data_IF_011700229784
#
_entry.id   IF_011700229784
#
_cell.length_a   1.000
_cell.length_b   1.000
_cell.length_c   1.000
_cell.angle_alpha   90.00
_cell.angle_beta   90.00
_cell.angle_gamma   90.00
#
_symmetry.space_group_name_H-M   'P 1'
#
loop_
_entity.id
_entity.type
_entity.pdbx_description
1 polymer ?
#
# COMPACT_ATOMS: atom_id res chain seq x y z
N UNK A 1 -0.15 -4.80 20.31
CA UNK A 1 -0.85 -4.59 18.61
C UNK A 1 -0.61 -3.32 18.37
N UNK A 2 -0.22 -2.91 17.17
CA UNK A 2 0.10 -1.84 16.32
C UNK A 2 -1.38 -1.38 15.69
N UNK A 3 -1.10 -0.32 15.92
CA UNK A 3 -2.01 0.45 15.26
C UNK A 3 -2.75 0.12 13.56
N UNK A 4 -3.88 -0.52 12.98
CA UNK A 4 -4.08 -0.28 11.84
C UNK A 4 -3.93 1.22 10.77
N UNK A 5 -3.14 0.90 10.16
CA UNK A 5 -3.17 2.61 9.12
C UNK A 5 -4.34 2.41 8.07
N UNK A 6 -4.63 3.94 8.13
CA UNK A 6 -5.55 4.05 6.93
C UNK A 6 -4.97 4.79 6.18
N UNK A 7 -4.89 4.16 4.91
CA UNK A 7 -3.35 4.89 4.10
C UNK A 7 -4.25 5.43 2.67
N UNK A 8 -4.37 6.21 2.04
CA UNK A 8 -4.93 7.36 0.94
C UNK A 8 -4.01 6.85 -0.03
N UNK A 9 -4.41 6.96 -1.28
CA UNK A 9 -3.82 6.62 -2.54
C UNK A 9 -4.19 7.63 -3.83
N UNK A 10 -2.96 8.35 -4.00
CA UNK A 10 -2.95 9.21 -4.55
C UNK A 10 -2.56 8.80 -6.46
N UNK A 11 -3.04 8.83 -7.18
CA UNK A 11 -2.81 8.32 -8.65
C UNK A 11 -2.72 10.01 -9.44
N UNK A 12 -1.69 9.69 -10.22
CA UNK A 12 -1.42 10.81 -11.04
C UNK A 12 -1.18 9.97 -12.38
N UNK A 13 -2.25 11.12 -13.18
CA UNK A 13 -0.97 11.22 -14.35
C UNK A 13 -1.22 12.69 -15.13
N UNK A 14 -0.42 12.98 -15.65
CA UNK A 14 -0.10 13.98 -16.34
C UNK A 14 -0.18 15.33 -15.28
N UNK A 15 0.52 15.47 -14.35
CA UNK A 15 0.09 16.04 -13.22
C UNK A 15 -1.56 16.06 -12.18
N UNK A 16 -2.03 15.13 -12.87
CA UNK A 16 -3.72 15.25 -12.18
C UNK A 16 -3.82 14.43 -11.51
N UNK A 17 -4.88 14.55 -10.74
CA UNK A 17 -5.04 13.26 -9.73
C UNK A 17 -6.52 12.58 -10.37
N UNK A 18 -5.97 11.24 -11.07
CA UNK A 18 -7.25 10.40 -11.71
C UNK A 18 -7.75 9.32 -10.76
N UNK A 19 -8.73 9.04 -11.15
CA UNK A 19 -9.40 7.73 -11.18
C UNK A 19 -9.17 6.23 -12.18
N UNK A 20 -8.69 5.19 -11.47
CA UNK A 20 -8.78 4.21 -12.20
C UNK A 20 -9.68 3.27 -11.97
N UNK A 21 -10.25 2.13 -12.51
CA UNK A 21 -10.90 1.11 -12.40
C UNK A 21 -10.03 -0.18 -13.30
N UNK A 22 -9.02 -1.04 -12.45
CA UNK A 22 -8.53 -2.07 -13.30
C UNK A 22 -7.62 -1.82 -14.26
N UNK A 23 -6.37 -0.58 -13.78
CA UNK A 23 -5.23 0.11 -14.23
C UNK A 23 -5.96 0.84 -15.53
N UNK A 24 -7.01 1.00 -15.96
CA UNK A 24 -8.32 2.33 -16.72
C UNK A 24 -8.55 2.96 -16.15
N UNK A 25 -7.79 4.04 -16.90
CA UNK A 25 -8.16 5.66 -16.42
C UNK A 25 -9.63 6.14 -16.74
N UNK A 26 -10.01 6.31 -15.42
CA UNK A 26 -11.62 6.60 -15.56
C UNK A 26 -11.95 8.12 -16.02
N UNK A 27 -11.70 8.92 -14.76
CA UNK A 27 -11.87 10.08 -14.73
C UNK A 27 -11.15 11.16 -14.10
N UNK A 28 -10.71 12.48 -14.00
CA UNK A 28 -9.74 13.33 -13.81
C UNK A 28 -10.67 13.71 -12.04
N UNK A 29 -10.09 13.71 -11.44
CA UNK A 29 -11.09 13.63 -9.79
C UNK A 29 -10.37 15.05 -9.10
N UNK A 30 -9.39 15.74 -9.11
CA UNK A 30 -8.46 17.27 -9.10
C UNK A 30 -7.27 17.52 -10.31
N UNK A 31 -7.54 18.73 -10.56
CA UNK A 31 -6.63 18.81 -11.38
C UNK A 31 -5.29 19.85 -10.68
N UNK A 32 -5.80 19.86 -9.44
CA UNK A 32 -4.17 20.01 -8.69
C UNK A 32 -3.97 18.72 -7.45
N UNK A 33 -3.19 18.39 -7.61
CA UNK A 33 -2.95 17.03 -6.14
C UNK A 33 -2.83 17.64 -5.00
N UNK A 34 -2.31 18.71 -5.03
CA UNK A 34 -2.52 19.85 -3.31
C UNK A 34 -3.54 19.92 -3.05
N UNK A 35 -5.10 20.17 -3.52
CA UNK A 35 -6.15 20.10 -2.89
C UNK A 35 -6.57 18.49 -2.53
N UNK A 36 -6.26 17.67 -3.02
CA UNK A 36 -6.74 16.32 -2.37
C UNK A 36 -5.82 15.85 -1.23
N UNK A 37 -4.69 16.50 -1.11
CA UNK A 37 -4.17 16.02 0.36
C UNK A 37 -4.33 16.51 1.47
N UNK A 38 -4.55 18.44 1.24
CA UNK A 38 -5.44 19.47 2.25
C UNK A 38 -6.85 18.16 2.61
N UNK A 39 -7.85 17.41 1.70
CA UNK A 39 -8.90 17.06 2.15
C UNK A 39 -8.47 15.70 3.04
N UNK A 40 -7.03 14.67 2.62
CA UNK A 40 -6.65 13.65 3.29
C UNK A 40 -6.35 14.11 4.73
N UNK A 41 -5.31 15.47 4.91
CA UNK A 41 -4.93 15.76 6.26
C UNK A 41 -6.32 16.02 6.94
N UNK A 42 -7.12 16.76 6.52
CA UNK A 42 -8.53 16.79 7.39
C UNK A 42 -9.28 15.65 8.06
N UNK A 43 -8.84 14.34 6.87
CA UNK A 43 -9.52 12.97 7.27
C UNK A 43 -8.87 12.00 7.96
N UNK A 44 -7.54 12.64 8.67
CA UNK A 44 -6.51 12.51 9.26
C UNK A 44 -6.22 10.86 9.35
N UNK A 45 -5.91 10.81 7.80
CA UNK A 45 -5.66 9.01 7.35
C UNK A 45 -4.06 9.39 7.67
N UNK A 46 -3.36 8.20 7.82
CA UNK A 46 -2.05 7.60 9.05
C UNK A 46 -0.54 7.57 8.32
N UNK A 47 -1.14 7.68 6.31
CA UNK A 47 -0.03 7.87 5.19
C UNK A 47 -0.47 8.31 4.20
N UNK A 48 0.04 8.64 3.01
CA UNK A 48 0.07 9.02 1.90
C UNK A 48 0.69 8.13 0.84
N UNK A 49 0.12 7.83 -0.70
CA UNK A 49 0.76 6.98 -1.12
C UNK A 49 0.48 8.14 -2.28
N UNK A 50 1.64 8.21 -3.28
CA UNK A 50 1.62 8.48 -4.49
C UNK A 50 2.06 8.29 -5.43
N UNK A 51 1.33 7.87 -6.64
CA UNK A 51 1.61 6.84 -7.67
C UNK A 51 1.81 7.52 -9.31
N UNK A 52 3.24 7.88 -9.70
CA UNK A 52 2.55 8.45 -11.17
C UNK A 52 2.63 7.31 -11.80
N UNK A 53 1.23 6.97 -12.77
CA UNK A 53 0.44 6.60 -13.82
C UNK A 53 0.99 7.09 -15.35
N UNK A 54 1.60 7.88 -15.31
CA UNK A 54 1.46 8.62 -16.74
C UNK A 54 2.35 8.11 -17.81
N UNK A 55 1.51 7.60 -19.02
CA UNK A 55 2.12 6.88 -19.85
C UNK A 55 3.88 7.25 -20.76
N UNK A 56 4.28 8.24 -20.37
CA UNK A 56 5.80 8.25 -20.69
C UNK A 56 6.34 8.68 -19.01
N UNK A 57 8.04 8.16 -19.66
CA UNK A 57 9.09 7.94 -18.47
C UNK A 57 9.33 10.17 -18.38
N UNK A 58 8.75 11.09 -19.21
CA UNK A 58 8.77 12.39 -19.50
C UNK A 58 8.11 13.24 -18.18
N UNK A 59 7.35 12.22 -17.42
CA UNK A 59 6.27 13.09 -16.30
C UNK A 59 7.22 12.99 -15.53
N UNK A 60 8.09 11.93 -15.05
CA UNK A 60 9.38 12.20 -13.89
C UNK A 60 9.59 13.70 -12.96
N UNK A 61 9.59 14.61 -14.15
CA UNK A 61 9.97 16.04 -13.68
C UNK A 61 8.30 16.44 -12.82
N UNK A 62 7.73 16.24 -13.45
CA UNK A 62 6.33 17.22 -13.21
C UNK A 62 6.00 16.18 -11.40
N UNK A 63 6.12 15.21 -11.73
CA UNK A 63 5.94 14.07 -10.71
C UNK A 63 7.11 14.61 -9.29
N UNK A 64 8.61 15.01 -9.57
CA UNK A 64 9.13 15.45 -8.47
C UNK A 64 8.57 16.73 -8.12
N UNK A 65 8.09 17.88 -8.97
CA UNK A 65 7.39 19.14 -8.57
C UNK A 65 6.17 19.02 -7.76
N UNK A 66 5.40 17.89 -8.35
CA UNK A 66 3.91 17.63 -7.98
C UNK A 66 4.36 17.08 -6.20
N UNK A 67 5.32 16.06 -5.47
CA UNK A 67 5.93 15.49 -4.51
C UNK A 67 6.40 16.58 -3.87
N UNK A 68 7.64 17.53 -4.27
CA UNK A 68 7.77 18.50 -3.41
C UNK A 68 6.63 19.36 -2.87
N UNK A 69 6.21 19.65 -3.70
CA UNK A 69 4.97 20.91 -3.27
C UNK A 69 4.06 20.17 -2.70
N UNK A 70 3.75 18.63 -2.19
CA UNK A 70 2.80 18.07 -1.29
C UNK A 70 3.65 18.03 -0.34
N UNK A 71 4.72 17.79 -0.19
CA UNK A 71 5.37 17.68 0.81
C UNK A 71 5.02 18.41 1.92
N UNK A 72 5.40 19.75 1.58
CA UNK A 72 5.25 20.76 2.60
C UNK A 72 3.59 20.84 3.26
N UNK A 73 2.94 20.45 2.16
CA UNK A 73 1.23 19.97 3.31
C UNK A 73 1.12 18.88 3.78
N UNK A 74 2.27 17.89 3.60
CA UNK A 74 1.86 16.50 4.01
C UNK A 74 2.44 16.64 5.33
N UNK A 75 1.72 15.70 5.90
CA UNK A 75 2.38 15.97 7.79
C UNK A 75 2.33 14.41 8.02
N UNK A 76 1.74 13.31 7.32
CA UNK A 76 2.05 12.13 7.61
C UNK A 76 3.08 11.46 6.88
N UNK A 77 3.18 10.36 6.81
CA UNK A 77 4.17 9.80 6.08
C UNK A 77 3.92 9.49 4.34
N UNK A 78 4.79 10.45 3.80
CA UNK A 78 4.31 10.21 2.24
C UNK A 78 5.35 9.10 1.47
N UNK A 79 4.66 8.30 0.63
CA UNK A 79 5.03 7.10 -0.09
C UNK A 79 5.32 7.81 -1.50
N UNK A 80 5.99 7.71 -2.25
CA UNK A 80 6.16 7.94 -3.89
C UNK A 80 6.68 6.92 -4.61
N UNK A 81 5.80 6.51 -5.79
CA UNK A 81 6.21 5.43 -6.73
C UNK A 81 5.76 5.78 -7.93
N UNK A 82 6.11 4.97 -8.85
CA UNK A 82 5.95 4.97 -10.55
C UNK A 82 7.25 5.41 -11.24
N UNK A 83 7.37 4.61 -12.21
CA UNK A 83 8.67 5.24 -12.80
C UNK A 83 10.28 4.70 -12.08
N UNK A 84 10.33 4.23 -11.10
CA UNK A 84 11.61 4.20 -10.28
C UNK A 84 12.40 3.19 -11.40
N UNK A 85 13.07 3.80 -11.86
CA UNK A 85 14.40 2.60 -12.92
C UNK A 85 15.75 2.89 -12.32
N UNK A 86 16.19 3.96 -11.80
CA UNK A 86 17.82 3.99 -11.64
C UNK A 86 17.51 5.04 -10.27
N UNK A 87 19.27 5.10 -9.42
CA UNK A 87 19.06 5.39 -8.00
C UNK A 87 19.03 6.80 -7.81
N UNK A 88 19.20 7.39 -9.42
CA UNK A 88 19.50 9.47 -9.18
C UNK A 88 17.44 9.37 -9.29
N UNK A 89 16.84 8.77 -10.07
CA UNK A 89 15.48 9.22 -10.20
C UNK A 89 15.02 9.22 -8.21
N UNK A 90 15.70 7.77 -7.48
CA UNK A 90 14.86 7.45 -6.16
C UNK A 90 15.46 7.89 -4.97
N UNK A 91 16.97 9.02 -5.87
CA UNK A 91 17.39 10.50 -4.51
C UNK A 91 16.38 11.17 -5.07
N UNK A 92 16.43 11.87 -6.14
CA UNK A 92 15.38 13.00 -6.60
C UNK A 92 13.94 12.57 -5.24
N UNK A 93 12.89 11.85 -5.58
CA UNK A 93 11.81 11.74 -4.77
C UNK A 93 12.01 11.92 -3.54
N UNK A 94 12.91 11.41 -2.71
CA UNK A 94 13.23 11.36 -1.47
C UNK A 94 13.68 12.81 -0.67
N UNK A 95 14.48 13.43 -1.82
CA UNK A 95 15.07 14.79 -1.64
C UNK A 95 14.02 15.64 -1.71
N UNK A 96 12.82 15.24 -2.48
CA UNK A 96 11.76 16.69 -2.53
C UNK A 96 10.69 16.28 -1.88
N UNK A 97 10.32 15.36 -0.45
CA UNK A 97 10.00 15.13 0.41
C UNK A 97 9.45 13.86 0.64
N UNK A 98 9.23 12.67 0.01
CA UNK A 98 8.66 11.32 0.17
C UNK A 98 9.60 10.89 1.16
N UNK A 99 9.24 10.14 1.89
CA UNK A 99 9.39 9.17 3.05
C UNK A 99 10.18 7.84 2.37
N UNK A 100 9.40 7.32 1.70
CA UNK A 100 9.69 6.15 1.15
C UNK A 100 9.31 6.29 -0.20
N UNK A 101 9.67 4.62 -0.51
CA UNK A 101 10.10 4.79 -2.47
C UNK A 101 8.75 2.98 -2.68
N UNK A 102 7.75 3.45 -3.61
CA UNK A 102 7.11 2.35 -4.07
C UNK A 102 7.79 2.03 -5.47
N UNK A 103 7.90 0.15 -5.23
CA UNK A 103 8.58 -0.77 -6.51
C UNK A 103 7.73 -1.30 -6.70
N UNK A 104 7.62 -1.77 -8.12
CA UNK A 104 6.96 -2.75 -8.41
C UNK A 104 7.59 -3.57 -9.36
N UNK A 105 7.80 -2.86 -10.74
CA UNK A 105 9.02 -3.52 -12.09
C UNK A 105 10.32 -3.82 -11.69
N UNK A 106 10.85 -2.84 -11.05
CA UNK A 106 12.37 -2.99 -10.37
C UNK A 106 12.54 -3.65 -9.97
N UNK A 107 11.67 -5.01 -8.92
CA UNK A 107 11.80 -5.67 -8.73
C UNK A 107 12.04 -7.27 -9.49
N UNK A 108 11.32 -7.30 -10.85
CA UNK A 108 11.55 -8.17 -11.72
C UNK A 108 12.69 -7.66 -12.44
N UNK A 109 12.89 -6.54 -13.17
CA UNK A 109 13.84 -5.99 -13.83
C UNK A 109 15.35 -5.96 -13.72
N UNK A 110 15.60 -5.65 -12.44
CA UNK A 110 16.81 -5.24 -11.81
C UNK A 110 17.05 -5.24 -10.31
N UNK A 111 16.64 -6.73 -9.84
CA UNK A 111 16.58 -6.99 -8.65
C UNK A 111 17.48 -5.90 -8.03
N UNK A 112 19.02 -6.28 -8.16
CA UNK A 112 20.46 -5.50 -7.48
C UNK A 112 20.09 -3.84 -7.36
N UNK A 113 19.37 -3.91 -7.89
CA UNK A 113 18.86 -2.40 -7.56
C UNK A 113 18.07 -2.06 -6.54
N UNK A 114 17.28 -2.65 -6.55
CA UNK A 114 16.40 -2.50 -5.14
C UNK A 114 17.25 -2.75 -3.57
N UNK A 115 18.05 -3.53 -4.23
CA UNK A 115 19.06 -4.42 -3.00
C UNK A 115 20.15 -3.26 -2.76
N UNK A 116 20.91 -2.49 -3.48
CA UNK A 116 21.32 -1.14 -3.64
C UNK A 116 20.38 0.11 -3.09
N UNK A 117 19.20 0.19 -3.24
CA UNK A 117 18.31 1.27 -2.84
C UNK A 117 18.32 1.34 -1.12
N UNK A 118 17.87 -0.50 -0.91
CA UNK A 118 17.93 -0.60 0.53
C UNK A 118 18.99 -0.52 1.04
N UNK A 119 20.30 -1.03 0.76
CA UNK A 119 21.12 -0.64 1.36
C UNK A 119 21.35 0.91 1.67
N UNK A 120 21.44 1.51 0.67
CA UNK A 120 21.49 3.37 0.92
C UNK A 120 20.93 4.02 1.83
N UNK A 121 19.47 3.28 1.79
CA UNK A 121 18.32 4.19 2.16
C UNK A 121 17.87 3.69 3.23
N UNK A 122 17.86 2.20 3.87
CA UNK A 122 17.41 1.34 4.82
C UNK A 122 16.18 0.88 4.36
N UNK A 123 15.89 -0.51 4.92
CA UNK A 123 14.99 -1.10 4.52
C UNK A 123 13.48 -0.21 4.60
N UNK A 124 13.39 0.55 5.79
CA UNK A 124 12.07 1.05 5.75
C UNK A 124 11.87 2.11 4.89
N UNK A 125 12.37 2.54 3.75
CA UNK A 125 12.34 3.10 2.96
C UNK A 125 12.34 2.44 1.82
N UNK A 126 11.59 1.13 1.66
CA UNK A 126 11.44 0.50 0.24
C UNK A 126 9.79 -0.21 0.54
N UNK A 127 9.01 0.04 -0.12
CA UNK A 127 7.38 -0.50 -0.21
C UNK A 127 7.52 -1.41 -1.31
N UNK A 128 7.53 -2.75 -1.59
CA UNK A 128 6.95 -3.74 -2.25
C UNK A 128 6.11 -3.47 -3.09
N UNK A 129 5.42 -2.94 -4.46
CA UNK A 129 4.44 -2.75 -4.54
C UNK A 129 3.54 -4.67 -5.48
N UNK A 130 2.72 -4.90 -5.09
CA UNK A 130 2.67 -6.56 -5.23
C UNK A 130 1.09 -6.24 -6.20
N UNK A 131 1.29 -6.49 -7.07
CA UNK A 131 -0.09 -6.38 -7.92
C UNK A 131 -0.73 -7.48 -8.67
N UNK A 132 -1.52 -8.39 -7.99
CA UNK A 132 -1.75 -9.74 -8.25
C UNK A 132 -3.13 -9.96 -8.98
N UNK A 133 -2.91 -10.84 -10.32
CA UNK A 133 -4.07 -10.82 -11.18
C UNK A 133 -4.31 -12.59 -11.25
N UNK A 134 -5.11 -13.08 -11.39
CA UNK A 134 -6.03 -14.44 -11.42
C UNK A 134 -5.85 -14.58 -12.86
N UNK A 135 -5.60 -15.87 -13.38
CA UNK A 135 -5.48 -15.95 -14.79
C UNK A 135 -6.87 -16.77 -15.35
N UNK A 136 -7.01 -17.27 -15.97
CA UNK A 136 -8.27 -17.78 -16.67
C UNK A 136 -8.07 -19.53 -16.23
N UNK A 137 -7.28 -19.97 -15.55
CA UNK A 137 -7.17 -21.24 -14.93
C UNK A 137 -7.27 -21.29 -13.90
N UNK A 138 -7.80 -19.96 -13.14
CA UNK A 138 -7.85 -19.87 -11.73
C UNK A 138 -6.31 -20.01 -10.53
N UNK A 139 -5.82 -19.70 -12.05
CA UNK A 139 -3.90 -19.95 -10.89
C UNK A 139 -3.59 -18.17 -10.47
N UNK A 140 -2.87 -17.58 -9.49
CA UNK A 140 -3.05 -15.99 -9.17
C UNK A 140 -1.13 -15.92 -9.35
N UNK A 141 -1.08 -14.65 -9.76
CA UNK A 141 0.46 -14.49 -10.32
C UNK A 141 0.83 -12.97 -10.36
N UNK A 142 1.63 -12.65 -9.68
CA UNK A 142 1.82 -11.32 -9.62
C UNK A 142 2.13 -10.87 -10.70
N UNK A 143 2.04 -9.31 -11.22
CA UNK A 143 1.99 -8.39 -12.28
C UNK A 143 2.54 -7.30 -12.38
N UNK A 144 3.93 -7.08 -13.63
CA UNK A 144 4.19 -5.52 -13.12
C UNK A 144 4.17 -4.68 -14.76
N UNK A 145 4.54 -4.07 -14.85
CA UNK A 145 4.68 -3.20 -16.12
C UNK A 145 2.72 -2.74 -15.87
N UNK A 146 2.22 -2.25 -14.71
CA UNK A 146 1.02 -1.54 -14.94
C UNK A 146 0.01 -3.05 -14.75
N UNK A 147 0.00 -3.89 -14.77
CA UNK A 147 -0.86 -5.49 -14.80
C UNK A 147 -0.62 -6.01 -16.25
N UNK A 148 0.18 -5.58 -17.23
CA UNK A 148 0.74 -6.12 -18.20
C UNK A 148 1.41 -7.43 -18.71
N UNK A 149 2.29 -7.14 -18.40
CA UNK A 149 3.46 -8.53 -18.07
C UNK A 149 3.09 -9.48 -17.00
N UNK A 150 2.75 -10.55 -16.88
CA UNK A 150 3.22 -11.68 -15.53
C UNK A 150 4.32 -12.25 -15.75
N UNK A 151 4.81 -12.60 -14.32
CA UNK A 151 6.22 -12.91 -13.83
C UNK A 151 5.93 -14.25 -13.71
N UNK A 152 4.82 -14.96 -13.89
CA UNK A 152 5.12 -15.81 -13.48
C UNK A 152 5.38 -16.49 -12.02
N UNK A 153 5.21 -15.74 -11.31
CA UNK A 153 5.46 -15.77 -9.42
C UNK A 153 4.55 -16.02 -9.08
N UNK A 154 3.53 -16.88 -8.18
CA UNK A 154 2.64 -16.15 -6.76
C UNK A 154 3.34 -15.47 -6.11
N UNK A 155 2.34 -15.01 -5.52
CA UNK A 155 2.41 -13.64 -4.27
C UNK A 155 3.20 -13.78 -3.58
N UNK A 156 3.25 -15.12 -2.70
CA UNK A 156 4.10 -15.57 -1.68
C UNK A 156 5.44 -15.29 -1.79
N UNK A 157 6.04 -16.15 -3.32
CA UNK A 157 7.23 -15.98 -3.65
C UNK A 157 7.49 -15.01 -4.14
N UNK A 158 6.90 -14.15 -4.77
CA UNK A 158 6.96 -12.98 -4.53
C UNK A 158 7.12 -12.07 -3.73
N UNK A 159 6.31 -11.87 -2.41
CA UNK A 159 6.70 -11.42 -1.26
C UNK A 159 7.76 -11.76 -0.59
N UNK A 160 8.53 -13.13 -0.81
CA UNK A 160 9.27 -13.60 0.08
C UNK A 160 10.70 -12.88 -0.66
N UNK A 161 10.36 -12.72 -2.12
CA UNK A 161 11.59 -12.03 -2.97
C UNK A 161 11.87 -11.13 -2.53
N UNK A 162 10.65 -10.34 -2.46
CA UNK A 162 10.83 -8.53 -1.84
C UNK A 162 11.68 -8.43 -0.79
N UNK A 163 10.90 -9.21 0.38
CA UNK A 163 11.88 -9.04 1.52
C UNK A 163 13.44 -9.42 1.61
N UNK A 164 14.00 -10.77 0.45
CA UNK A 164 15.23 -10.66 0.51
C UNK A 164 15.67 -9.50 -0.06
N UNK A 165 15.28 -8.84 -1.22
CA UNK A 165 15.95 -7.93 -1.75
C UNK A 165 15.87 -6.71 -0.99
N UNK A 166 15.56 -6.50 0.12
CA UNK A 166 15.65 -5.53 1.01
C UNK A 166 14.04 -4.82 0.77
N UNK A 167 13.28 -5.30 1.07
CA UNK A 167 11.77 -4.74 1.04
C UNK A 167 11.59 -4.43 2.64
N UNK A 168 11.02 -3.18 3.49
CA UNK A 168 10.13 -3.24 4.13
C UNK A 168 9.18 -3.06 4.50
N UNK A 169 8.08 -2.85 3.46
CA UNK A 169 6.68 -3.00 3.83
C UNK A 169 6.17 -3.29 1.77
N UNK A 170 4.97 -4.59 2.01
CA UNK A 170 4.30 -4.85 1.02
C UNK A 170 3.31 -3.98 0.87
N UNK A 171 2.89 -3.30 -0.19
CA UNK A 171 2.10 -2.49 -1.19
C UNK A 171 0.96 -3.35 -1.92
N UNK A 172 0.09 -4.08 -0.98
CA UNK A 172 -0.78 -5.46 -1.73
C UNK A 172 -1.91 -4.90 -2.28
N UNK A 173 -2.16 -5.18 -3.92
CA UNK A 173 -3.22 -5.02 -4.70
C UNK A 173 -3.49 -5.70 -5.50
N UNK A 174 -4.94 -5.95 -5.31
CA UNK A 174 -5.84 -7.01 -6.16
C UNK A 174 -6.44 -6.10 -7.49
N UNK A 175 -5.83 -6.77 -8.91
CA UNK A 175 -6.82 -6.39 -9.66
C UNK A 175 -7.93 -6.37 -9.77
N UNK A 176 -8.62 -7.53 -9.79
CA UNK A 176 -10.08 -8.20 -9.77
C UNK A 176 -10.81 -7.34 -8.79
N UNK A 177 -10.77 -6.74 -7.93
CA UNK A 177 -10.90 -5.83 -7.15
C UNK A 177 -10.81 -4.08 -7.00
N UNK A 178 -9.80 -3.78 -7.87
CA UNK A 178 -9.47 -2.54 -7.84
C UNK A 178 -10.38 -1.58 -8.75
N UNK A 179 -10.61 -0.63 -8.21
CA UNK A 179 -12.07 0.37 -8.42
C UNK A 179 -13.00 -0.36 -8.29
N UNK A 180 -13.65 -2.04 -8.26
CA UNK A 180 -14.86 -2.71 -8.20
C UNK A 180 -15.58 -2.38 -6.94
N UNK A 181 -15.30 -1.31 -5.88
CA UNK A 181 -15.68 -1.09 -4.83
C UNK A 181 -16.81 -2.53 -3.97
N UNK A 182 -15.91 -3.99 -4.49
CA UNK A 182 -16.41 -4.81 -3.73
C UNK A 182 -15.76 -5.62 -2.82
N UNK A 183 -15.41 -4.71 -1.79
CA UNK A 183 -14.03 -4.52 -1.09
C UNK A 183 -12.66 -5.24 -1.11
N UNK A 184 -11.54 -5.35 -0.56
CA UNK A 184 -10.59 -5.78 -0.60
C UNK A 184 -10.38 -7.41 -0.97
N UNK A 185 -9.66 -7.84 -2.05
CA UNK A 185 -9.44 -9.23 -3.06
C UNK A 185 -8.78 -9.42 -1.77
N UNK A 186 -8.97 -9.98 -0.31
CA UNK A 186 -8.96 -10.92 0.76
C UNK A 186 -9.64 -11.93 0.45
N UNK A 187 -9.26 -13.32 0.14
CA UNK A 187 -10.54 -14.69 0.73
C UNK A 187 -10.71 -14.36 2.02
N UNK A 188 -12.14 -15.21 1.77
CA UNK A 188 -12.49 -14.73 3.55
C UNK A 188 -11.62 -15.48 4.51
N UNK A 189 -10.67 -14.36 5.34
CA UNK A 189 -9.88 -14.71 6.53
C UNK A 189 -11.01 -15.03 7.58
N UNK A 190 -11.61 -16.02 8.05
CA UNK A 190 -12.20 -16.78 8.69
C UNK A 190 -11.99 -16.27 9.66
N UNK A 191 -13.70 -15.10 9.88
CA UNK A 191 -13.55 -14.32 10.71
C UNK A 191 -12.71 -15.17 12.13
N UNK A 192 -12.27 -14.44 13.11
CA UNK A 192 -12.20 -15.10 14.31
C UNK A 192 -13.63 -15.52 14.78
N UNK A 193 -13.94 -16.40 15.27
CA UNK A 193 -15.22 -16.64 15.65
C UNK A 193 -15.58 -16.02 16.72
N UNK A 194 -16.46 -14.81 16.83
CA UNK A 194 -16.77 -14.03 17.41
C UNK A 194 -17.36 -14.48 18.65
N UNK A 195 -16.77 -15.30 19.68
CA UNK A 195 -17.45 -15.99 20.95
C UNK A 195 -18.75 -15.24 21.19
N UNK A 196 -19.26 -15.77 21.00
CA UNK A 196 -20.86 -15.45 20.62
C UNK A 196 -21.07 -14.94 22.44
N UNK A 197 -21.05 -14.02 23.03
CA UNK A 197 -20.79 -13.63 24.28
C UNK A 197 -22.86 -13.61 24.66
N UNK A 198 -22.42 -14.94 25.10
CA UNK A 198 -23.73 -15.47 26.08
C UNK A 198 -24.61 -14.73 26.95
N UNK A 199 -24.52 -13.69 26.98
CA UNK A 199 -25.25 -12.68 27.78
C UNK A 199 -26.51 -11.84 26.76
N UNK A 200 -27.44 -12.14 27.42
CA UNK A 200 -28.70 -11.36 26.65
C UNK A 200 -28.13 -9.39 27.32
N UNK A 201 -28.20 -8.87 26.10
CA UNK A 201 -27.99 -7.38 26.50
C UNK A 201 -29.63 -6.93 26.39
N UNK A 202 -30.16 -5.94 27.40
CA UNK A 202 -31.92 -5.88 27.28
C UNK A 202 -31.44 -4.90 26.12
N UNK A 203 -32.65 -4.32 25.33
CA UNK A 203 -32.94 -3.65 23.92
C UNK A 203 -32.68 -2.34 24.15
N UNK A 204 -32.17 -1.94 25.76
CA UNK A 204 -32.37 -0.19 25.76
C UNK A 204 -31.16 0.46 26.24
N UNK A 205 -30.53 0.27 25.48
CA UNK A 205 -29.30 1.41 25.48
C UNK A 205 -28.74 1.59 24.21
N UNK A 206 -28.68 2.90 23.48
CA UNK A 206 -27.80 3.54 22.88
C UNK A 206 -26.43 3.45 23.18
N UNK A 207 -25.54 3.02 21.89
CA UNK A 207 -24.40 2.82 22.33
C UNK A 207 -22.92 3.63 22.96
N UNK A 208 -22.63 3.70 23.76
CA UNK A 208 -21.80 4.77 24.88
C UNK A 208 -20.70 4.04 24.44
N UNK A 209 -19.54 4.94 23.96
CA UNK A 209 -18.51 4.84 23.21
C UNK A 209 -17.39 4.69 24.84
N UNK A 210 -16.78 3.58 25.45
CA UNK A 210 -15.39 3.74 25.62
C UNK A 210 -14.94 2.88 26.23
N UNK A 211 -13.76 2.21 26.66
CA UNK A 211 -12.77 1.48 27.13
C UNK A 211 -12.80 1.27 28.61
N UNK A 212 -13.15 0.28 29.03
CA UNK A 212 -12.52 -0.10 30.90
C UNK A 212 -12.16 -1.47 30.82
N UNK A 213 -11.51 -2.35 30.37
CA UNK A 213 -11.36 -3.61 30.90
C UNK A 213 -9.71 -3.75 30.65
N UNK A 214 -9.34 -3.63 32.24
CA UNK A 214 -8.12 -4.70 32.17
C UNK A 214 -7.62 -4.11 33.66
N UNK A 215 -7.51 -5.31 35.27
CA UNK A 215 -6.77 -5.87 34.93
C UNK A 215 -7.12 -6.89 36.30
N UNK A 216 -7.17 -8.64 36.00
CA UNK A 216 -7.04 -9.50 36.97
C UNK A 216 -7.24 -10.92 36.24
N UNK A 217 -5.80 -11.25 36.80
CA UNK A 217 -4.89 -12.37 37.67
C UNK A 217 -6.13 -14.29 36.63
N UNK A 218 -5.38 -14.75 36.00
CA UNK A 218 -5.79 -16.24 36.83
C UNK A 218 -4.33 -17.05 36.11
N UNK A 219 -3.40 -17.69 35.85
CA UNK A 219 -2.75 -18.98 35.53
C UNK A 219 -2.62 -19.06 34.22
N UNK A 220 -1.91 -18.71 33.48
CA UNK A 220 -0.80 -19.39 32.66
C UNK A 220 -0.16 -20.41 32.72
N UNK A 221 -0.54 -21.80 33.24
CA UNK A 221 0.34 -23.23 33.37
C UNK A 221 0.48 -23.17 31.93
N UNK A 222 1.83 -23.70 31.18
CA UNK A 222 2.08 -23.74 30.28
C UNK A 222 2.11 -25.37 29.89
N UNK A 223 1.33 -25.83 29.03
CA UNK A 223 2.38 -27.37 28.02
C UNK A 223 2.48 -27.56 27.00
N UNK A 224 3.58 -27.61 26.00
CA UNK A 224 4.40 -28.11 25.24
C UNK A 224 3.94 -29.19 25.29
N UNK A 225 3.35 -29.99 24.39
CA UNK A 225 4.03 -31.11 23.81
C UNK A 225 3.15 -32.10 23.00
N UNK A 226 3.30 -32.15 21.37
CA UNK A 226 2.96 -33.35 20.66
C UNK A 226 1.87 -34.27 20.61
N UNK A 227 1.14 -34.63 19.44
CA UNK A 227 0.42 -35.49 18.42
C UNK A 227 -0.15 -34.63 17.65
#
# INVERSE_FOLDING_TARGET
MLKKRLIAVLILRDGQVVQSVRFKHTNVIHYDPVHAVECFNKWAVDEIVMLNVSPSPDSRQGFLEAVGRISVECFVPLSAGGWITDLDYARALLGNGADKLVVNTLLDDAPDRVTALSRRFGRQCIVASMDVKRDATGGIQAMVDRGQRGTGQDPVSWARRAEELGAGEIFFNSLDHDGARKGYGCAPRKAPRRTRCSRPCPSWMMPCARPACSPASSRWRGRISDG
#
